data_IF_789592600859
#
_entry.id   IF_789592600859
#
_cell.length_a   1.000
_cell.length_b   1.000
_cell.length_c   1.000
_cell.angle_alpha   90.00
_cell.angle_beta   90.00
_cell.angle_gamma   90.00
#
_symmetry.space_group_name_H-M   'P 1'
#
loop_
_entity.id
_entity.type
_entity.pdbx_description
1 polymer ?
#
# COMPACT_ATOMS: atom_id res chain seq x y z
N UNK A 1 15.35 12.80 -2.73
CA UNK A 1 15.66 11.26 -2.75
C UNK A 1 14.34 11.31 -1.78
N UNK A 2 13.40 10.23 -1.87
CA UNK A 2 12.40 10.14 -1.01
C UNK A 2 13.26 9.01 -0.27
N UNK A 3 12.75 9.29 1.45
CA UNK A 3 13.78 8.16 2.13
C UNK A 3 12.29 6.98 2.62
N UNK A 4 12.95 6.24 1.87
CA UNK A 4 11.90 4.94 1.72
C UNK A 4 12.29 3.69 2.89
N UNK A 5 14.03 4.33 3.70
CA UNK A 5 14.47 3.44 4.10
C UNK A 5 14.27 2.92 5.50
N UNK A 6 13.04 4.10 6.21
CA UNK A 6 12.58 3.96 7.19
C UNK A 6 10.78 4.10 7.86
N UNK A 7 10.25 3.27 6.22
CA UNK A 7 8.71 3.05 5.90
C UNK A 7 8.44 1.56 6.91
N UNK A 8 7.00 2.26 7.33
CA UNK A 8 6.55 0.70 8.07
C UNK A 8 6.27 -0.23 7.45
N UNK A 9 6.23 -1.63 7.74
CA UNK A 9 5.86 -2.49 6.78
C UNK A 9 4.38 -1.90 5.97
N UNK A 10 3.58 -1.81 6.98
CA UNK A 10 1.91 -1.54 6.56
C UNK A 10 1.86 -0.14 6.21
N UNK A 11 1.39 0.22 5.18
CA UNK A 11 1.38 1.49 4.87
C UNK A 11 -0.43 1.77 5.19
N UNK A 12 -0.62 2.84 5.98
CA UNK A 12 -1.50 3.41 6.46
C UNK A 12 -2.20 4.49 5.35
N UNK A 13 -3.55 4.91 5.28
CA UNK A 13 -4.07 6.08 4.21
C UNK A 13 -3.36 7.40 4.73
N UNK A 14 -3.26 7.57 6.33
CA UNK A 14 -2.51 8.67 6.91
C UNK A 14 -0.80 9.06 6.64
N UNK A 15 -0.50 7.39 6.83
CA UNK A 15 1.03 7.61 6.14
C UNK A 15 0.81 7.82 4.64
N UNK A 16 0.09 7.06 3.77
CA UNK A 16 0.08 7.36 2.21
C UNK A 16 0.14 8.84 1.85
N UNK A 17 -0.99 9.60 2.53
CA UNK A 17 -0.91 10.96 2.20
C UNK A 17 0.50 12.03 2.75
N UNK A 18 1.26 11.17 3.87
CA UNK A 18 2.25 11.92 4.24
C UNK A 18 3.26 11.67 3.08
N UNK A 19 3.52 11.03 2.43
CA UNK A 19 4.43 10.07 1.13
C UNK A 19 4.39 11.02 -0.12
N UNK A 20 2.99 10.77 -0.16
CA UNK A 20 2.82 11.71 -1.61
C UNK A 20 2.70 13.15 -1.55
N UNK A 21 1.74 13.16 -0.19
CA UNK A 21 1.77 14.78 0.21
C UNK A 21 0.30 15.31 -0.28
N UNK A 22 -0.31 15.86 0.92
CA UNK A 22 -1.64 15.78 0.94
C UNK A 22 -2.67 16.61 0.03
N UNK A 23 -1.82 17.84 -0.83
CA UNK A 23 -1.89 17.95 -2.17
C UNK A 23 -1.91 17.77 -3.14
N UNK A 24 -1.37 16.39 -3.08
CA UNK A 24 -1.46 15.86 -4.44
C UNK A 24 -1.96 14.46 -4.47
N UNK A 25 -2.55 13.91 -2.71
CA UNK A 25 -3.34 13.10 -2.50
C UNK A 25 -4.19 13.06 -1.48
N UNK A 26 -5.21 13.83 -2.36
CA UNK A 26 -6.81 13.96 -1.67
C UNK A 26 -7.14 12.43 -0.77
N UNK A 27 -7.83 12.76 0.41
CA UNK A 27 -8.56 11.76 0.91
C UNK A 27 -9.03 10.25 0.73
N UNK A 28 -10.39 10.93 -0.70
CA UNK A 28 -10.98 9.89 -1.49
C UNK A 28 -9.79 9.44 -2.56
N UNK A 29 -9.51 9.59 -3.00
CA UNK A 29 -8.12 9.16 -4.08
C UNK A 29 -7.18 8.58 -2.92
N UNK A 30 -6.87 8.34 -2.12
CA UNK A 30 -6.27 7.73 -1.27
C UNK A 30 -6.62 6.67 -0.52
N UNK A 31 -7.90 6.94 -0.23
CA UNK A 31 -9.01 5.71 0.01
C UNK A 31 -8.91 4.86 -1.09
N UNK A 32 -9.94 5.32 -2.21
CA UNK A 32 -9.85 4.28 -3.61
C UNK A 32 -8.94 3.74 -3.59
N UNK A 33 -7.01 4.12 -3.48
CA UNK A 33 -6.00 3.40 -3.69
C UNK A 33 -5.95 2.27 -2.73
N UNK A 34 -5.98 2.82 -1.13
CA UNK A 34 -6.35 1.71 -0.75
C UNK A 34 -7.14 0.80 -0.50
N UNK A 35 -8.84 0.92 -1.38
CA UNK A 35 -9.34 -0.27 -1.39
C UNK A 35 -8.71 -1.41 -2.65
N UNK A 36 -8.29 -0.64 -3.76
CA UNK A 36 -7.94 -1.52 -4.65
C UNK A 36 -7.10 -2.21 -4.92
N UNK A 37 -5.60 -1.50 -4.65
CA UNK A 37 -4.43 -2.47 -3.57
C UNK A 37 -4.24 -2.85 -2.56
N UNK A 38 -4.79 -1.83 -1.08
CA UNK A 38 -4.81 -2.54 0.04
C UNK A 38 -5.32 -3.80 0.10
N UNK A 39 -5.41 -3.88 1.62
CA UNK A 39 -6.01 -5.12 2.28
C UNK A 39 -6.77 -4.62 3.27
N UNK A 40 -8.35 -4.76 4.19
CA UNK A 40 -8.62 -5.06 5.51
C UNK A 40 -7.76 -5.40 6.73
N UNK A 41 -7.23 -4.60 7.25
CA UNK A 41 -6.63 -5.25 9.22
C UNK A 41 -7.45 -4.49 9.96
N UNK A 42 -8.47 -5.56 10.81
CA UNK A 42 -9.58 -5.20 11.25
C UNK A 42 -10.34 -4.06 10.59
N UNK A 43 -10.55 -3.04 11.20
CA UNK A 43 -11.51 -2.04 10.94
C UNK A 43 -10.88 -0.88 10.09
N UNK A 44 -8.87 -1.00 9.38
CA UNK A 44 -8.38 -0.59 8.57
C UNK A 44 -8.12 -0.65 7.41
N UNK A 45 -7.99 -0.34 6.31
CA UNK A 45 -6.86 -0.36 5.30
C UNK A 45 -6.20 -0.16 5.43
N UNK A 46 -5.18 -1.11 4.98
CA UNK A 46 -3.55 -1.02 4.99
C UNK A 46 -3.29 -1.40 3.70
N UNK A 47 -1.76 -0.73 3.18
CA UNK A 47 -1.08 -0.79 1.81
C UNK A 47 0.62 -1.53 2.00
N UNK A 48 0.90 -2.85 1.94
CA UNK A 48 2.10 -3.40 2.07
C UNK A 48 2.65 -2.29 1.37
N UNK A 49 4.13 -1.55 2.17
CA UNK A 49 5.05 -0.99 1.48
C UNK A 49 5.86 -1.89 0.17
N UNK A 50 6.14 -3.00 -0.05
CA UNK A 50 6.89 -3.07 -2.00
C UNK A 50 5.41 -2.78 -2.58
N UNK A 51 3.98 -3.02 -2.13
CA UNK A 51 3.08 -2.47 -3.27
C UNK A 51 3.35 -1.21 -3.38
N UNK A 52 3.08 -0.56 -2.42
CA UNK A 52 3.59 1.44 -3.13
C UNK A 52 4.38 1.40 -3.18
N UNK A 53 5.56 0.83 -3.28
CA UNK A 53 7.23 0.99 -4.11
C UNK A 53 6.73 0.99 -5.24
N UNK A 54 6.11 -0.25 -5.84
CA UNK A 54 5.69 -0.39 -7.13
C UNK A 54 4.63 0.15 -7.72
N UNK A 55 3.88 0.63 -6.86
CA UNK A 55 2.74 1.83 -7.43
C UNK A 55 3.32 3.07 -7.77
N UNK A 56 4.48 3.39 -6.84
CA UNK A 56 5.62 4.93 -7.40
C UNK A 56 6.25 4.59 -8.05
N UNK A 57 6.67 3.44 -8.59
CA UNK A 57 7.80 3.13 -9.26
C UNK A 57 7.28 3.03 -10.90
N UNK A 58 5.72 2.96 -11.18
CA UNK A 58 4.59 2.95 -12.05
C UNK A 58 5.11 1.66 -12.71
N UNK A 59 5.04 0.24 -11.46
CA UNK A 59 5.63 -0.84 -12.24
C UNK A 59 4.44 -2.11 -11.99
N UNK A 60 3.34 -1.50 -10.92
CA UNK A 60 2.59 -2.65 -11.05
C UNK A 60 1.52 -3.03 -11.99
N UNK A 61 1.47 -4.38 -12.51
CA UNK A 61 0.49 -4.98 -13.35
C UNK A 61 -1.05 -4.73 -12.83
N UNK A 62 -1.82 -4.34 -13.84
CA UNK A 62 -2.81 -3.92 -13.34
C UNK A 62 -3.54 -5.39 -12.61
N UNK A 63 -4.19 -5.32 -11.09
CA UNK A 63 -4.64 -6.16 -11.08
C UNK A 63 -3.88 -7.18 -9.74
N UNK A 64 -3.95 -7.47 -8.67
CA UNK A 64 -4.15 -8.37 -7.98
C UNK A 64 -4.91 -8.23 -6.87
N UNK A 65 -5.96 -7.97 -6.50
CA UNK A 65 -7.14 -8.12 -5.42
C UNK A 65 -7.51 -9.19 -5.08
N UNK A 66 -6.35 -10.20 -5.13
CA UNK A 66 -6.57 -11.08 -4.14
C UNK A 66 -5.99 -11.24 -2.74
N UNK A 67 -7.21 -11.07 -2.34
CA UNK A 67 -7.21 -11.29 -0.40
C UNK A 67 -5.82 -12.31 -0.49
N UNK A 68 -4.49 -11.57 0.32
CA UNK A 68 -3.16 -12.00 0.43
C UNK A 68 -3.75 -12.75 1.73
N UNK A 69 -4.07 -13.78 2.02
CA UNK A 69 -3.88 -14.38 3.01
C UNK A 69 -2.53 -14.94 3.41
N UNK A 70 -2.32 -13.98 4.67
CA UNK A 70 -0.85 -14.03 5.01
C UNK A 70 -0.40 -15.64 5.40
N UNK A 71 -0.97 -16.58 4.98
CA UNK A 71 -1.20 -17.49 5.80
C UNK A 71 -0.47 -18.47 4.14
N UNK A 72 -0.31 -17.92 3.15
CA UNK A 72 -0.35 -18.41 1.82
C UNK A 72 0.91 -18.11 1.36
N UNK A 73 1.66 -17.37 1.72
CA UNK A 73 3.29 -17.13 1.53
C UNK A 73 4.06 -18.53 2.04
N UNK A 74 5.08 -19.18 0.83
CA UNK A 74 5.74 -20.21 0.90
C UNK A 74 6.91 -19.98 2.16
N UNK A 75 7.21 -20.24 3.06
CA UNK A 75 8.14 -20.34 4.26
C UNK A 75 8.76 -21.72 3.12
N UNK A 76 9.92 -20.34 2.26
CA UNK A 76 11.29 -21.29 1.32
C UNK A 76 12.05 -22.21 2.27
N UNK A 77 11.44 -23.74 2.92
CA UNK A 77 12.19 -24.54 3.84
C UNK A 77 13.33 -24.69 3.17
#
# INVERSE_FOLDING_TARGET
>A
MMNTENMPPLITLAHLRKIVGPDILGRDKGLQLMQQHGFRLGRRYVLPRTKLEALLRGALPEQDNKNLDLRSLPLHR
#
